data_IF_280709262270
#
_entry.id   IF_280709262270
#
_cell.length_a   1.000
_cell.length_b   1.000
_cell.length_c   1.000
_cell.angle_alpha   90.00
_cell.angle_beta   90.00
_cell.angle_gamma   90.00
#
_symmetry.space_group_name_H-M   'P 1'
#
loop_
_entity.id
_entity.type
_entity.pdbx_description
1 polymer ?
#
# COMPACT_ATOMS: atom_id res chain seq x y z
N UNK A 1 -9.74 2.20 20.20
CA UNK A 1 -10.69 3.81 19.88
C UNK A 1 -9.62 4.78 19.48
N UNK A 2 -10.28 5.94 18.25
CA UNK A 2 -9.23 6.45 17.83
C UNK A 2 -8.47 8.23 18.65
N UNK A 3 -8.20 8.41 18.85
CA UNK A 3 -7.53 9.16 19.45
C UNK A 3 -8.15 10.52 18.90
N UNK A 4 -7.98 12.01 19.95
CA UNK A 4 -8.42 13.12 19.57
C UNK A 4 -7.88 13.97 18.20
N UNK A 5 -6.41 13.34 18.25
CA UNK A 5 -5.55 13.63 17.52
C UNK A 5 -5.64 13.20 16.11
N UNK A 6 -6.11 11.72 15.83
CA UNK A 6 -6.38 11.32 14.68
C UNK A 6 -8.03 11.81 14.29
N UNK A 7 -8.82 12.06 14.77
CA UNK A 7 -10.06 12.91 14.63
C UNK A 7 -9.99 14.29 14.16
N UNK A 8 -8.69 15.24 14.96
CA UNK A 8 -8.69 16.48 14.26
C UNK A 8 -8.38 16.07 12.23
N UNK A 9 -6.98 15.16 12.26
CA UNK A 9 -6.76 14.92 10.95
C UNK A 9 -7.75 14.94 10.15
N UNK A 10 -8.60 13.74 10.71
CA UNK A 10 -10.02 13.77 9.75
C UNK A 10 -10.53 14.88 9.02
N UNK A 11 -11.21 15.42 10.24
CA UNK A 11 -11.85 16.47 9.88
C UNK A 11 -11.65 17.65 9.13
N UNK A 12 -9.98 18.01 9.37
CA UNK A 12 -9.23 18.83 8.09
C UNK A 12 -9.08 18.21 6.72
N UNK A 13 -9.32 16.92 6.91
CA UNK A 13 -9.68 16.47 5.42
C UNK A 13 -10.42 16.69 4.93
N UNK A 14 -11.72 15.71 5.57
CA UNK A 14 -12.81 16.12 5.09
C UNK A 14 -13.48 17.64 4.61
N UNK A 15 -13.28 18.46 5.40
CA UNK A 15 -13.33 19.53 5.14
C UNK A 15 -12.60 20.42 3.89
N UNK A 16 -11.29 19.91 3.55
CA UNK A 16 -11.01 20.22 2.20
C UNK A 16 -11.64 19.22 1.00
N UNK A 17 -11.75 18.10 1.57
CA UNK A 17 -13.01 17.14 0.70
C UNK A 17 -14.39 17.96 0.28
N UNK A 18 -14.47 18.78 1.44
CA UNK A 18 -16.05 19.49 1.30
C UNK A 18 -15.97 20.47 0.20
N UNK A 19 -15.36 21.31 0.00
CA UNK A 19 -14.68 22.30 -1.14
C UNK A 19 -13.69 22.22 -2.00
N UNK A 20 -14.52 21.75 -2.87
CA UNK A 20 -13.62 21.36 -4.33
C UNK A 20 -13.71 22.74 -4.85
N UNK A 21 -13.01 22.53 -5.87
CA UNK A 21 -12.34 23.52 -6.75
C UNK A 21 -13.69 24.17 -7.88
N UNK A 22 -14.04 25.43 -7.88
CA UNK A 22 -14.94 25.40 -8.63
C UNK A 22 -14.34 24.83 -10.48
N UNK A 23 -13.29 24.53 -10.96
CA UNK A 23 -13.25 23.79 -11.90
C UNK A 23 -11.96 23.19 -11.03
N UNK A 24 -12.64 21.41 -11.49
CA UNK A 24 -11.59 20.25 -10.83
C UNK A 24 -10.67 20.25 -11.59
N UNK A 25 -9.12 20.20 -11.13
CA UNK A 25 -7.72 20.02 -12.11
C UNK A 25 -8.08 18.78 -12.94
N UNK A 26 -7.19 19.09 -13.74
CA UNK A 26 -6.76 18.13 -14.90
C UNK A 26 -6.19 16.24 -14.06
N UNK A 27 -6.42 15.36 -14.23
CA UNK A 27 -5.52 14.50 -13.35
C UNK A 27 -4.24 14.61 -12.92
N UNK A 28 -3.52 15.40 -14.21
CA UNK A 28 -1.91 15.25 -14.06
C UNK A 28 -1.53 16.56 -13.07
N UNK A 29 -2.84 17.41 -13.07
CA UNK A 29 -2.49 18.76 -12.25
C UNK A 29 -2.57 18.26 -10.88
N UNK A 30 -3.81 16.88 -10.89
CA UNK A 30 -3.97 16.67 -9.22
C UNK A 30 -3.16 15.65 -8.57
N UNK A 31 -2.16 15.33 -9.48
CA UNK A 31 -0.74 13.98 -9.53
C UNK A 31 0.68 15.08 -8.91
N UNK A 32 0.25 15.94 -9.59
CA UNK A 32 1.32 17.40 -9.79
C UNK A 32 1.09 18.18 -8.18
N UNK A 33 0.20 18.50 -8.16
CA UNK A 33 -0.45 19.31 -6.47
C UNK A 33 0.00 18.39 -5.18
N UNK A 34 -0.57 16.80 -5.98
CA UNK A 34 -0.12 16.12 -4.79
C UNK A 34 1.44 15.87 -4.29
N UNK A 35 1.93 16.24 -5.25
CA UNK A 35 3.57 15.61 -5.12
C UNK A 35 3.87 16.79 -4.78
N UNK A 36 3.96 17.94 -5.16
CA UNK A 36 4.16 19.44 -3.96
C UNK A 36 3.88 19.63 -2.81
N UNK A 37 2.83 19.05 -2.45
CA UNK A 37 2.32 19.07 -1.05
C UNK A 37 2.83 18.28 -0.26
N UNK A 38 3.16 16.66 -0.89
CA UNK A 38 3.98 15.90 0.28
C UNK A 38 5.64 16.14 -0.16
N UNK A 39 5.79 17.02 -1.06
CA UNK A 39 7.97 17.61 -1.04
C UNK A 39 7.90 18.57 0.26
N UNK A 40 7.18 19.26 0.42
CA UNK A 40 6.83 20.47 1.10
C UNK A 40 6.54 19.77 2.65
N UNK A 41 6.16 18.61 3.30
CA UNK A 41 6.56 17.72 4.11
C UNK A 41 7.99 17.81 4.63
N UNK A 42 8.37 18.21 6.23
CA UNK A 42 10.40 17.93 5.90
C UNK A 42 9.77 16.39 6.55
N UNK A 43 11.40 15.65 6.13
CA UNK A 43 11.26 14.21 6.22
C UNK A 43 12.74 14.82 7.64
N UNK A 44 12.93 13.63 8.20
CA UNK A 44 13.57 13.68 9.35
C UNK A 44 15.29 14.04 8.73
N UNK A 45 16.10 14.71 9.11
CA UNK A 45 17.83 14.72 8.71
C UNK A 45 18.68 13.94 8.23
N UNK A 46 18.19 12.81 8.90
CA UNK A 46 18.56 11.42 9.09
C UNK A 46 18.41 10.29 7.57
N UNK A 47 17.44 11.06 7.23
CA UNK A 47 16.56 10.62 6.37
C UNK A 47 17.50 10.20 4.78
N UNK A 48 17.90 9.84 4.06
CA UNK A 48 18.28 9.60 2.95
C UNK A 48 17.56 9.03 1.65
N UNK A 49 17.74 10.12 0.56
CA UNK A 49 16.53 9.58 -0.63
C UNK A 49 17.41 9.24 -1.95
N UNK A 50 17.65 8.25 -2.40
CA UNK A 50 18.50 8.18 -3.82
C UNK A 50 17.40 7.70 -5.02
N UNK A 51 17.23 8.44 -5.77
CA UNK A 51 16.70 8.03 -6.86
C UNK A 51 17.50 6.86 -7.55
N UNK A 52 16.82 5.44 -8.39
CA UNK A 52 17.27 4.80 -9.16
C UNK A 52 16.53 4.13 -10.24
N UNK A 53 16.80 3.80 -11.15
CA UNK A 53 16.25 3.27 -12.69
C UNK A 53 16.16 1.85 -12.12
N UNK A 54 14.97 1.07 -11.83
CA UNK A 54 14.66 -0.26 -11.46
C UNK A 54 14.18 -1.05 -12.62
N UNK A 55 14.62 -1.38 -13.93
CA UNK A 55 14.66 -2.29 -15.44
C UNK A 55 13.40 -1.32 -16.05
N UNK A 56 14.13 0.44 -15.64
CA UNK A 56 12.87 1.16 -17.02
C UNK A 56 11.93 1.38 -15.60
N UNK A 57 11.97 1.39 -14.65
CA UNK A 57 10.52 1.88 -13.58
C UNK A 57 11.49 3.13 -12.59
N UNK A 58 10.58 4.00 -12.76
CA UNK A 58 10.87 5.16 -12.04
C UNK A 58 11.27 4.40 -10.08
N UNK A 59 12.48 4.42 -9.29
CA UNK A 59 12.22 4.07 -7.91
C UNK A 59 13.36 4.70 -6.80
N UNK A 60 12.84 4.99 -5.86
CA UNK A 60 13.79 5.50 -5.04
C UNK A 60 14.09 4.68 -3.39
N UNK A 61 15.47 4.62 -3.59
CA UNK A 61 15.78 4.29 -1.78
C UNK A 61 15.54 5.38 -0.99
N UNK A 62 14.87 4.77 -0.17
CA UNK A 62 14.74 5.46 1.06
C UNK A 62 15.52 4.38 2.22
N UNK A 63 16.42 5.48 2.82
CA UNK A 63 17.26 4.81 4.05
C UNK A 63 17.02 5.55 5.23
N UNK A 64 17.40 4.96 6.80
CA UNK A 64 17.82 5.97 7.50
C UNK A 64 19.08 5.53 8.37
N UNK A 65 19.28 6.70 9.01
CA UNK A 65 20.89 6.13 9.76
C UNK A 65 20.51 4.53 10.89
N UNK A 66 19.77 4.15 10.54
CA UNK A 66 19.22 2.63 11.20
C UNK A 66 19.30 1.96 10.26
N UNK A 67 19.50 1.59 9.50
CA UNK A 67 18.83 0.86 8.03
C UNK A 67 20.26 0.17 8.30
N UNK A 68 19.65 -1.30 7.74
CA UNK A 68 20.57 -2.15 7.60
C UNK A 68 20.66 -2.60 6.20
N UNK A 69 21.71 -2.37 5.27
CA UNK A 69 21.65 -3.09 3.63
C UNK A 69 21.18 -4.02 3.55
N UNK A 70 21.50 -5.09 3.90
CA UNK A 70 20.99 -6.61 4.41
C UNK A 70 19.36 -6.87 3.78
N UNK A 71 18.62 -6.05 4.77
CA UNK A 71 16.82 -5.67 5.03
C UNK A 71 16.71 -4.79 4.16
N UNK A 72 15.45 -5.43 3.32
CA UNK A 72 14.60 -4.72 1.89
C UNK A 72 13.33 -4.61 2.54
N UNK A 73 12.69 -3.92 2.21
CA UNK A 73 10.92 -3.39 1.84
C UNK A 73 11.15 -2.98 1.03
N UNK A 74 10.47 -3.80 -0.26
CA UNK A 74 9.82 -2.96 -1.37
C UNK A 74 8.62 -2.94 -0.97
N UNK A 75 8.20 -1.37 -1.24
CA UNK A 75 7.26 -0.72 -1.11
C UNK A 75 6.33 -0.50 -2.41
N UNK A 76 5.08 -0.22 -2.21
CA UNK A 76 3.90 -0.11 -3.75
C UNK A 76 3.14 0.88 -2.44
N UNK A 77 2.75 1.75 -3.42
CA UNK A 77 2.41 3.18 -2.93
C UNK A 77 0.78 3.10 -3.11
N UNK A 78 -0.57 3.49 -2.39
CA UNK A 78 -1.44 3.72 -2.90
C UNK A 78 -2.02 4.74 -3.65
N UNK A 79 -3.34 4.74 -4.10
CA UNK A 79 -3.70 6.00 -4.59
C UNK A 79 -4.83 5.53 -6.20
N UNK A 80 -5.50 3.95 -5.55
CA UNK A 80 -6.35 3.87 -6.81
C UNK A 80 -5.51 3.29 -7.71
N UNK A 81 -4.34 2.71 -7.84
CA UNK A 81 -3.38 2.82 -9.05
C UNK A 81 -3.50 4.33 -10.14
N UNK A 82 -3.97 4.81 -9.82
CA UNK A 82 -4.70 6.24 -10.76
C UNK A 82 -3.66 7.41 -10.03
N UNK A 83 -3.57 7.62 -8.62
CA UNK A 83 -2.85 8.79 -8.45
C UNK A 83 -2.22 8.47 -7.14
N UNK A 84 -1.29 8.89 -6.38
CA UNK A 84 0.16 8.99 -5.94
C UNK A 84 1.85 8.97 -6.82
N UNK A 85 2.43 9.09 -5.92
CA UNK A 85 3.83 8.45 -6.60
C UNK A 85 5.12 8.13 -4.95
N UNK A 86 5.84 7.97 -5.88
CA UNK A 86 7.18 8.13 -4.69
C UNK A 86 7.16 9.24 -3.90
N UNK A 87 6.53 10.72 -3.95
CA UNK A 87 6.90 11.79 -3.54
C UNK A 87 5.70 11.60 -2.32
N UNK A 88 4.52 11.19 -2.85
CA UNK A 88 3.21 11.18 -1.95
C UNK A 88 3.76 10.23 -0.51
N UNK A 89 4.59 9.04 -0.42
CA UNK A 89 4.76 8.09 0.28
C UNK A 89 6.15 7.88 0.74
N UNK A 90 6.93 8.66 0.30
CA UNK A 90 8.49 9.05 0.92
C UNK A 90 8.47 9.24 2.50
N UNK A 91 7.31 10.10 3.06
CA UNK A 91 7.65 10.41 4.34
C UNK A 91 7.37 8.92 5.20
N UNK A 92 6.31 8.35 4.82
CA UNK A 92 5.79 7.05 5.34
C UNK A 92 6.61 6.01 4.74
N UNK A 93 7.24 5.66 4.08
CA UNK A 93 8.52 5.11 3.60
C UNK A 93 9.89 5.30 4.53
N UNK A 94 10.08 6.22 4.94
CA UNK A 94 11.11 6.61 5.98
C UNK A 94 10.70 6.24 7.60
N UNK A 95 9.63 6.22 7.91
CA UNK A 95 9.67 5.74 9.00
C UNK A 95 9.19 4.24 8.80
N UNK A 96 8.81 3.82 7.77
CA UNK A 96 8.45 2.18 8.25
C UNK A 96 9.98 1.76 7.36
N UNK A 97 11.11 2.65 6.95
CA UNK A 97 12.50 2.18 7.00
C UNK A 97 13.35 1.71 8.08
N UNK A 98 12.89 3.31 9.04
CA UNK A 98 13.25 3.26 10.36
C UNK A 98 13.09 1.60 11.48
N UNK A 99 11.42 2.05 11.66
CA UNK A 99 10.46 0.97 12.47
C UNK A 99 11.14 -0.68 11.99
N UNK A 100 11.34 -0.66 10.66
CA UNK A 100 11.93 -2.37 10.38
C UNK A 100 13.51 -2.20 10.36
N UNK A 101 14.47 -1.47 10.59
CA UNK A 101 15.89 -0.98 10.14
C UNK A 101 16.19 -1.72 9.02
N UNK A 102 15.34 -1.32 7.55
CA UNK A 102 15.18 -1.52 6.47
C UNK A 102 15.83 -0.71 5.32
N UNK A 103 16.22 -1.14 4.36
CA UNK A 103 16.21 0.06 3.29
C UNK A 103 14.65 -0.58 2.72
N UNK A 104 13.91 1.31 2.29
CA UNK A 104 12.24 1.16 1.36
C UNK A 104 13.10 1.14 -0.23
N UNK A 105 13.05 0.07 -0.70
CA UNK A 105 12.87 0.39 -2.36
C UNK A 105 11.37 0.75 -2.65
N UNK A 106 11.44 1.99 -2.68
CA UNK A 106 9.73 2.81 -2.74
C UNK A 106 9.68 2.83 -4.69
N UNK A 107 8.69 2.01 -5.13
CA UNK A 107 8.52 1.74 -6.39
C UNK A 107 7.69 2.92 -6.83
N UNK A 108 7.78 3.67 -8.05
CA UNK A 108 7.20 4.57 -9.29
C UNK A 108 6.41 3.75 -10.25
N UNK A 109 5.42 2.32 -9.96
CA UNK A 109 4.82 2.19 -11.12
C UNK A 109 3.66 2.75 -11.68
N UNK A 110 3.97 2.28 -12.85
CA UNK A 110 2.96 2.67 -13.94
C UNK A 110 1.58 2.72 -13.59
N UNK A 111 0.82 4.03 -13.73
CA UNK A 111 -0.87 4.46 -13.23
C UNK A 111 -1.58 4.54 -14.67
N UNK A 112 -2.53 4.05 -14.35
CA UNK A 112 -3.61 4.44 -14.81
C UNK A 112 -4.56 5.87 -15.11
N UNK A 113 -4.67 6.15 -15.95
CA UNK A 113 -5.65 5.50 -17.45
C UNK A 113 -4.08 5.30 -18.45
N UNK A 114 -3.39 5.92 -18.24
CA UNK A 114 -2.49 5.97 -18.92
C UNK A 114 -1.75 4.37 -19.68
N UNK A 115 -1.87 3.66 -18.31
CA UNK A 115 -1.06 2.36 -18.20
C UNK A 115 -1.63 1.62 -17.34
N UNK A 116 -3.22 0.79 -18.22
CA UNK A 116 -4.07 0.24 -17.15
C UNK A 116 -3.10 -1.40 -16.64
N UNK A 117 -4.16 -1.92 -15.40
CA UNK A 117 -3.87 -3.37 -15.80
C UNK A 117 -3.45 -4.24 -17.66
N UNK A 118 -2.38 -5.33 -17.11
CA UNK A 118 -1.59 -5.46 -15.97
C UNK A 118 -0.25 -4.41 -15.56
N UNK A 119 -0.11 -3.32 -15.89
CA UNK A 119 0.98 -3.05 -15.78
C UNK A 119 1.55 -2.29 -14.95
N UNK A 120 0.94 -2.23 -13.43
CA UNK A 120 1.36 -1.78 -12.64
C UNK A 120 2.07 -3.39 -12.07
N UNK A 121 1.68 -4.68 -12.12
CA UNK A 121 1.85 -6.09 -11.69
C UNK A 121 3.45 -6.83 -12.76
N UNK A 122 2.82 -5.57 -13.65
CA UNK A 122 4.46 -5.85 -14.37
C UNK A 122 5.30 -5.63 -13.68
N UNK A 123 5.20 -3.87 -13.45
CA UNK A 123 6.57 -3.56 -12.93
C UNK A 123 6.95 -3.96 -10.88
N UNK A 124 6.07 -4.50 -10.42
CA UNK A 124 6.11 -4.49 -9.37
C UNK A 124 7.06 -6.13 -9.57
N UNK A 125 6.43 -6.65 -9.90
CA UNK A 125 7.01 -8.07 -10.37
C UNK A 125 8.33 -7.92 -11.27
N UNK A 126 8.74 -6.73 -11.98
CA UNK A 126 9.92 -6.72 -12.50
C UNK A 126 11.11 -6.21 -11.14
N UNK A 127 10.61 -5.02 -10.34
CA UNK A 127 11.52 -4.61 -9.55
C UNK A 127 11.48 -5.83 -8.46
N UNK A 128 10.62 -6.39 -8.32
CA UNK A 128 11.56 -7.63 -7.02
C UNK A 128 12.31 -8.53 -7.77
N UNK A 129 12.48 -8.76 -8.85
CA UNK A 129 13.35 -9.74 -9.62
C UNK A 129 14.65 -8.35 -9.95
N UNK A 130 14.31 -7.42 -10.35
CA UNK A 130 15.58 -6.70 -9.72
C UNK A 130 16.54 -6.92 -8.63
N UNK A 131 15.73 -6.47 -7.68
CA UNK A 131 16.22 -6.77 -6.14
C UNK A 131 17.36 -8.11 -5.90
N UNK A 132 16.34 -9.20 -6.15
CA UNK A 132 17.17 -10.81 -6.50
C UNK A 132 18.69 -10.30 -7.62
N UNK A 133 18.34 -9.96 -8.98
CA UNK A 133 19.79 -10.21 -9.58
C UNK A 133 20.91 -8.82 -8.90
N UNK A 134 20.69 -7.86 -7.98
CA UNK A 134 21.70 -6.94 -7.21
C UNK A 134 21.97 -7.95 -5.98
N UNK A 135 21.50 -9.08 -6.00
CA UNK A 135 22.12 -9.90 -4.85
C UNK A 135 20.85 -9.85 -3.62
N UNK A 136 19.80 -8.90 -3.62
CA UNK A 136 19.16 -9.24 -2.24
C UNK A 136 18.43 -10.74 -1.96
N UNK A 137 19.06 -11.16 -0.90
CA UNK A 137 18.10 -12.70 -0.19
C UNK A 137 16.73 -12.41 -0.50
N UNK A 138 16.07 -13.61 -1.10
CA UNK A 138 14.32 -13.38 -0.72
C UNK A 138 14.25 -13.47 1.17
N UNK A 139 15.34 -13.94 1.23
CA UNK A 139 15.04 -14.36 2.87
C UNK A 139 15.25 -13.11 3.80
N UNK A 140 15.37 -11.61 3.36
CA UNK A 140 15.85 -10.46 3.71
C UNK A 140 15.05 -9.33 3.22
N UNK A 141 13.82 -9.94 2.36
CA UNK A 141 12.69 -8.74 1.50
C UNK A 141 11.23 -9.38 1.59
N UNK A 142 10.51 -7.96 2.20
CA UNK A 142 9.29 -8.12 2.57
C UNK A 142 8.79 -7.03 1.43
N UNK A 143 7.23 -7.50 0.83
CA UNK A 143 6.90 -6.65 -0.26
C UNK A 143 5.81 -5.92 0.95
N UNK A 144 5.65 -4.75 0.70
CA UNK A 144 4.91 -3.96 1.14
C UNK A 144 3.78 -2.80 0.40
N UNK A 145 2.91 -2.31 1.43
CA UNK A 145 2.21 -1.58 -0.03
C UNK A 145 0.83 -1.27 0.86
N UNK A 146 0.15 -0.45 0.57
CA UNK A 146 -1.25 1.01 1.27
C UNK A 146 -1.99 0.52 0.22
N UNK A 147 -3.64 0.44 0.45
CA UNK A 147 -4.74 0.55 -0.53
C UNK A 147 -4.53 -0.27 -1.19
N UNK A 148 -4.65 0.37 -3.23
CA UNK A 148 -3.94 -0.05 -4.38
C UNK A 148 -2.64 -0.79 -4.07
N UNK A 149 -2.14 -0.24 -3.36
CA UNK A 149 -0.03 -0.46 -2.93
C UNK A 149 -0.29 -2.12 -2.50
N UNK A 150 -1.60 -2.32 -1.93
CA UNK A 150 -1.10 -3.72 -0.50
C UNK A 150 -2.66 -4.64 -1.89
N UNK A 151 -3.17 -4.16 -2.12
CA UNK A 151 -3.48 -5.28 -3.27
C UNK A 151 -2.77 -5.79 -4.56
N UNK A 152 -1.78 -4.75 -4.76
CA UNK A 152 -0.19 -5.00 -5.91
C UNK A 152 0.63 -5.54 -5.19
N UNK A 153 0.53 -5.77 -3.86
CA UNK A 153 1.66 -6.31 -3.29
C UNK A 153 1.42 -7.72 -2.92
N UNK A 154 -0.18 -8.34 -2.39
CA UNK A 154 -0.33 -9.66 -2.87
C UNK A 154 -0.38 -10.50 -4.35
N UNK A 155 -0.65 -9.24 -5.37
CA UNK A 155 -0.74 -9.49 -6.89
C UNK A 155 0.49 -10.01 -7.10
N UNK A 156 1.50 -9.28 -6.69
CA UNK A 156 3.74 -9.06 -7.09
C UNK A 156 3.45 -10.97 -6.53
N UNK A 157 3.07 -11.14 -5.51
CA UNK A 157 3.84 -12.52 -5.01
C UNK A 157 2.56 -13.77 -5.21
N UNK A 158 1.50 -13.10 -5.99
CA UNK A 158 0.73 -14.52 -6.86
C UNK A 158 1.54 -14.39 -8.41
N UNK A 159 2.27 -13.61 -8.85
CA UNK A 159 2.60 -13.24 -9.73
C UNK A 159 4.11 -14.51 -9.90
N UNK A 160 4.72 -14.09 -8.57
CA UNK A 160 5.88 -14.66 -8.64
C UNK A 160 6.02 -16.37 -8.21
N UNK A 161 5.02 -16.42 -7.32
CA UNK A 161 5.03 -17.89 -6.64
C UNK A 161 4.24 -18.89 -8.01
N UNK A 162 3.65 -18.37 -8.88
CA UNK A 162 3.05 -18.60 -10.07
C UNK A 162 3.95 -18.93 -11.32
N UNK A 163 4.63 -18.23 -10.89
CA UNK A 163 6.37 -17.80 -11.93
C UNK A 163 7.17 -19.07 -11.10
N UNK A 164 6.91 -19.48 -10.37
CA UNK A 164 8.29 -20.26 -9.42
C UNK A 164 9.60 -19.46 -9.43
N UNK A 165 9.34 -18.25 -8.73
CA UNK A 165 10.17 -17.47 -8.73
C UNK A 165 10.83 -17.53 -6.25
N UNK A 166 11.70 -17.63 -6.74
CA UNK A 166 11.89 -17.27 -5.20
C UNK A 166 11.14 -16.36 -4.17
N UNK A 167 10.43 -16.82 -3.86
CA UNK A 167 9.27 -16.14 -2.49
C UNK A 167 10.27 -14.80 -1.49
N UNK A 168 9.67 -13.75 -1.15
CA UNK A 168 10.29 -13.06 -0.26
C UNK A 168 9.68 -13.50 1.33
N UNK A 169 10.88 -12.83 2.27
CA UNK A 169 10.45 -13.20 3.93
C UNK A 169 9.02 -13.24 4.27
N UNK A 170 8.01 -12.29 3.97
CA UNK A 170 6.79 -11.75 4.18
C UNK A 170 6.26 -10.89 3.46
N UNK A 171 4.97 -10.84 3.66
CA UNK A 171 4.18 -9.53 3.13
C UNK A 171 3.20 -8.79 3.80
N UNK A 172 3.10 -7.57 3.87
CA UNK A 172 2.38 -6.31 4.18
C UNK A 172 1.48 -5.59 4.03
N UNK A 173 0.34 -5.63 4.24
CA UNK A 173 -0.39 -5.19 3.25
C UNK A 173 -1.55 -3.82 4.60
N UNK A 174 -1.46 -2.46 4.52
CA UNK A 174 -2.27 -1.48 4.89
C UNK A 174 -3.31 -1.08 3.83
N UNK A 175 -4.39 -1.48 4.86
CA UNK A 175 -5.93 -1.21 3.84
C UNK A 175 -6.04 -1.38 2.84
N UNK A 176 -5.36 -3.07 2.40
CA UNK A 176 -5.48 -2.86 1.13
C UNK A 176 -6.97 -3.45 0.37
N UNK A 177 -6.88 -2.47 -1.42
CA UNK A 177 -8.27 -2.43 -1.55
C UNK A 177 -7.64 -4.23 -2.56
N UNK A 178 -8.57 -4.70 -2.18
CA UNK A 178 -7.92 -6.09 -3.26
C UNK A 178 -9.73 -6.85 -3.79
N UNK A 179 -11.06 -6.14 -3.48
CA UNK A 179 -11.84 -6.63 -4.45
C UNK A 179 -12.33 -5.22 -5.41
N UNK A 180 -12.13 -5.08 -6.85
CA UNK A 180 -12.37 -4.31 -7.44
C UNK A 180 -13.85 -4.15 -8.20
N UNK A 181 -14.64 -5.08 -7.69
CA UNK A 181 -16.27 -5.19 -7.78
C UNK A 181 -16.60 -4.81 -6.72
N UNK A 182 -16.21 -4.22 -5.59
CA UNK A 182 -16.42 -3.13 -3.90
C UNK A 182 -17.78 -4.87 -3.45
N UNK A 183 -17.84 -6.26 -3.45
CA UNK A 183 -18.79 -6.83 -2.87
C UNK A 183 -18.48 -7.24 -1.74
N UNK A 184 -17.94 -6.55 -0.82
CA UNK A 184 -18.04 -6.53 0.78
C UNK A 184 -18.93 -6.27 1.20
N UNK A 185 -19.42 -6.40 2.42
CA UNK A 185 -20.42 -5.76 3.38
C UNK A 185 -20.50 -4.28 3.70
N UNK A 186 -19.03 -3.73 3.88
CA UNK A 186 -18.73 -2.63 4.18
C UNK A 186 -18.62 -1.81 3.15
N UNK A 187 -18.83 -1.80 1.81
CA UNK A 187 -19.48 -1.33 0.85
C UNK A 187 -20.96 -1.11 0.67
N UNK A 188 -21.47 -1.56 1.69
CA UNK A 188 -22.75 -1.24 1.71
C UNK A 188 -23.73 -0.21 2.40
N UNK A 189 -24.22 0.50 1.97
CA UNK A 189 -24.66 1.83 2.26
C UNK A 189 -24.98 1.56 4.31
N UNK A 190 -24.58 2.39 5.01
CA UNK A 190 -24.77 2.74 6.38
C UNK A 190 -24.14 1.48 7.17
N UNK A 191 -22.89 0.88 6.51
CA UNK A 191 -22.72 -0.46 7.70
C UNK A 191 -20.84 0.07 7.85
N UNK A 192 -20.10 1.04 6.92
CA UNK A 192 -19.35 1.51 7.74
C UNK A 192 -19.52 3.46 7.31
N UNK A 193 -18.80 4.36 8.07
CA UNK A 193 -18.82 5.62 7.67
C UNK A 193 -17.55 5.95 7.23
N UNK A 194 -16.45 5.74 6.12
CA UNK A 194 -15.96 6.12 5.57
C UNK A 194 -15.63 7.83 5.05
N UNK A 195 -14.50 8.39 5.92
CA UNK A 195 -15.27 10.03 5.69
C UNK A 195 -14.07 10.12 4.35
N UNK A 196 -13.38 9.54 4.05
CA UNK A 196 -12.17 9.79 2.87
C UNK A 196 -12.17 8.82 1.98
N UNK A 197 -12.86 7.74 2.09
CA UNK A 197 -13.34 7.16 0.74
C UNK A 197 -14.61 6.80 0.16
N UNK A 198 -14.98 6.77 -0.77
CA UNK A 198 -16.44 7.17 -1.24
C UNK A 198 -16.51 5.57 -2.53
N UNK A 199 -17.64 4.83 -2.66
CA UNK A 199 -17.96 4.00 -3.46
C UNK A 199 -17.46 4.19 -4.98
N UNK A 200 -18.51 5.31 -4.97
CA UNK A 200 -18.56 6.18 -6.32
C UNK A 200 -16.56 6.59 -6.62
N UNK A 201 -15.75 6.98 -5.71
CA UNK A 201 -14.17 7.39 -6.41
C UNK A 201 -13.40 5.64 -6.59
N UNK A 202 -13.74 4.54 -5.48
CA UNK A 202 -13.27 3.22 -5.78
C UNK A 202 -13.62 2.99 -7.38
N UNK A 203 -14.83 3.05 -7.83
CA UNK A 203 -15.63 2.88 -9.09
C UNK A 203 -15.02 3.24 -10.25
N UNK A 204 -15.10 4.79 -10.48
CA UNK A 204 -14.36 5.31 -11.27
C UNK A 204 -12.81 4.94 -11.38
N UNK A 205 -12.03 4.66 -10.74
CA UNK A 205 -10.20 4.07 -10.70
C UNK A 205 -10.58 2.92 -10.69
N UNK A 206 -11.18 1.77 -10.45
CA UNK A 206 -11.79 0.64 -11.02
C UNK A 206 -11.60 0.37 -12.55
N UNK A 207 -12.29 1.37 -12.67
CA UNK A 207 -12.93 1.56 -14.46
C UNK A 207 -11.48 1.70 -14.98
N UNK A 208 -10.73 3.00 -14.23
CA UNK A 208 -9.70 3.27 -15.05
C UNK A 208 -8.77 2.52 -15.50
N UNK A 209 -8.01 1.41 -14.06
CA UNK A 209 -7.27 0.44 -13.99
C UNK A 209 -7.59 -0.86 -14.71
N UNK A 210 -8.90 -0.96 -14.71
CA UNK A 210 -9.19 -2.95 -15.32
C UNK A 210 -10.63 -2.60 -16.14
N UNK A 211 -10.56 -3.55 -17.18
CA UNK A 211 -11.37 -3.92 -17.94
C UNK A 211 -12.38 -4.59 -17.59
N UNK A 212 -13.61 -4.61 -17.57
CA UNK A 212 -14.91 -5.39 -17.13
C UNK A 212 -14.30 -7.33 -16.87
N UNK A 213 -13.87 -7.40 -17.85
CA UNK A 213 -13.25 -8.48 -17.88
C UNK A 213 -12.37 -9.33 -16.61
N UNK A 214 -11.41 -8.18 -16.53
CA UNK A 214 -10.27 -8.16 -15.90
C UNK A 214 -10.33 -8.03 -14.11
N UNK A 215 -11.47 -6.90 -13.87
CA UNK A 215 -12.15 -7.09 -12.59
C UNK A 215 -12.12 -8.16 -11.51
N UNK A 216 -12.21 -9.68 -11.65
CA UNK A 216 -12.28 -10.62 -11.10
C UNK A 216 -11.00 -11.54 -10.94
N UNK A 217 -10.13 -10.93 -11.92
CA UNK A 217 -8.64 -11.31 -12.69
C UNK A 217 -8.05 -11.57 -10.68
N UNK A 218 -7.30 -12.67 -10.34
CA UNK A 218 -6.81 -12.38 -9.03
C UNK A 218 -5.89 -11.36 -8.77
N UNK A 219 -5.24 -11.04 -9.81
CA UNK A 219 -3.69 -9.83 -9.90
C UNK A 219 -4.42 -8.74 -9.93
N UNK A 220 -5.81 -8.45 -10.40
CA UNK A 220 -6.65 -7.04 -10.22
C UNK A 220 -7.29 -7.23 -8.98
N UNK A 221 -7.64 -8.39 -8.51
CA UNK A 221 -8.73 -8.30 -7.37
C UNK A 221 -8.29 -9.62 -6.43
N UNK A 222 -6.81 -9.66 -6.07
CA UNK A 222 -6.56 -10.53 -4.86
C UNK A 222 -7.60 -11.45 -3.98
N UNK A 223 -8.75 -10.56 -3.86
CA UNK A 223 -9.47 -11.51 -3.17
C UNK A 223 -10.39 -12.93 -3.50
N UNK A 224 -9.99 -13.11 -5.29
CA UNK A 224 -10.40 -14.42 -6.03
C UNK A 224 -9.21 -14.95 -5.67
N UNK A 225 -8.01 -14.81 -5.28
CA UNK A 225 -6.72 -15.19 -5.56
C UNK A 225 -6.79 -16.96 -4.69
N UNK A 226 -5.54 -17.64 -4.76
CA UNK A 226 -5.40 -18.68 -4.67
C UNK A 226 -3.81 -18.43 -3.63
N UNK A 227 -4.00 -18.68 -2.36
CA UNK A 227 -2.78 -17.94 -1.25
C UNK A 227 -2.04 -18.96 -1.19
N UNK A 228 -2.48 -20.37 -1.24
CA UNK A 228 -1.54 -21.49 -1.11
C UNK A 228 0.08 -21.73 -1.57
N UNK A 229 0.88 -21.52 -0.11
CA UNK A 229 1.91 -21.30 -0.77
C UNK A 229 3.18 -19.60 -0.55
N UNK A 230 2.01 -18.63 -0.39
CA UNK A 230 2.56 -17.88 0.10
C UNK A 230 3.28 -17.13 1.38
N UNK A 231 4.44 -16.50 1.55
CA UNK A 231 4.93 -16.44 3.08
C UNK A 231 3.36 -16.02 4.05
N UNK A 232 3.90 -15.32 5.14
CA UNK A 232 3.57 -14.74 6.01
C UNK A 232 2.96 -13.50 5.67
N UNK A 233 1.90 -13.20 6.41
CA UNK A 233 0.87 -12.00 6.33
C UNK A 233 0.78 -10.80 7.01
N UNK A 234 1.12 -9.77 7.22
CA UNK A 234 0.19 -9.05 8.04
C UNK A 234 -0.89 -7.99 7.13
N UNK A 235 -1.84 -7.87 7.79
CA UNK A 235 -3.32 -6.99 7.26
C UNK A 235 -3.40 -6.18 8.32
N UNK A 236 -3.67 -4.62 8.19
CA UNK A 236 -3.56 -3.81 8.89
C UNK A 236 -4.71 -2.96 8.31
N UNK A 237 -5.99 -2.44 8.94
CA UNK A 237 -7.60 -1.93 8.47
C UNK A 237 -8.50 -1.26 9.58
N UNK A 238 -8.35 -0.34 9.23
CA UNK A 238 -9.69 0.71 10.18
C UNK A 238 -10.86 0.06 10.02
N UNK A 239 -11.73 0.11 10.94
CA UNK A 239 -12.79 -0.49 11.09
C UNK A 239 -14.09 0.79 10.49
N UNK A 240 -13.26 2.21 10.20
CA UNK A 240 -14.39 3.15 9.59
C UNK A 240 -14.13 2.50 7.94
N UNK A 241 -13.35 1.70 7.22
CA UNK A 241 -13.06 1.85 6.01
C UNK A 241 -13.73 0.90 4.97
N UNK A 242 -14.49 1.39 3.83
CA UNK A 242 -15.43 0.55 2.92
C UNK A 242 -14.25 -0.72 2.71
N UNK A 243 -12.74 -0.53 2.59
CA UNK A 243 -12.18 -1.73 2.26
C UNK A 243 -12.04 -2.65 3.43
N UNK A 244 -12.13 -2.58 4.95
CA UNK A 244 -13.22 -3.22 6.28
C UNK A 244 -12.43 -5.04 5.40
N UNK A 245 -14.04 -5.32 4.66
CA UNK A 245 -14.03 -6.09 4.44
C UNK A 245 -12.98 -7.50 3.39
N UNK A 246 -12.48 -6.27 2.37
CA UNK A 246 -11.47 -6.46 1.45
C UNK A 246 -10.60 -7.59 2.53
N UNK A 247 -10.16 -6.76 3.60
CA UNK A 247 -9.19 -7.12 4.66
C UNK A 247 -9.39 -8.40 5.18
N UNK A 248 -10.93 -8.67 5.61
CA UNK A 248 -11.24 -9.30 6.39
C UNK A 248 -10.90 -10.90 5.69
N UNK A 249 -12.01 -10.49 4.90
CA UNK A 249 -12.04 -11.79 3.41
C UNK A 249 -10.65 -12.18 3.26
N UNK A 250 -9.51 -11.34 2.40
CA UNK A 250 -8.07 -11.63 2.49
C UNK A 250 -7.95 -13.14 3.67
N UNK A 251 -7.79 -12.25 4.78
CA UNK A 251 -7.15 -13.10 5.97
C UNK A 251 -7.65 -13.91 5.75
N UNK A 252 -9.24 -14.11 5.90
CA UNK A 252 -9.93 -15.99 5.99
C UNK A 252 -9.80 -16.87 5.23
N UNK A 253 -9.58 -16.48 3.58
CA UNK A 253 -9.01 -16.94 2.34
C UNK A 253 -7.52 -17.36 2.44
N UNK A 254 -6.46 -16.28 3.29
CA UNK A 254 -5.39 -16.94 3.42
C UNK A 254 -5.09 -18.02 4.08
N UNK A 255 -5.86 -17.50 5.56
CA UNK A 255 -5.97 -18.41 6.32
C UNK A 255 -6.42 -19.91 5.88
N UNK A 256 -7.20 -19.85 5.18
CA UNK A 256 -8.10 -21.13 5.18
C UNK A 256 -6.83 -21.96 4.08
N UNK A 257 -6.02 -21.32 3.52
CA UNK A 257 -5.43 -21.86 2.50
C UNK A 257 -3.94 -22.24 3.32
N UNK A 258 -3.91 -22.31 4.23
CA UNK A 258 -2.87 -22.43 4.91
C UNK A 258 -1.40 -21.33 5.36
N UNK A 259 -2.17 -19.73 5.07
CA UNK A 259 -0.98 -18.68 5.20
C UNK A 259 -0.86 -18.68 6.27
N UNK A 260 0.50 -18.16 7.33
CA UNK A 260 0.24 -17.33 8.38
C UNK A 260 -0.39 -16.03 8.50
N UNK A 261 -1.27 -15.25 8.93
CA UNK A 261 -1.61 -14.06 8.12
C UNK A 261 -2.00 -13.76 10.05
N UNK A 262 -1.29 -12.71 9.46
CA UNK A 262 -1.84 -11.17 11.50
C UNK A 262 -2.52 -10.77 10.72
N UNK A 263 -3.96 -10.19 10.91
CA UNK A 263 -5.25 -9.53 10.47
C UNK A 263 -5.31 -7.99 12.01
N UNK A 264 -4.69 -6.64 11.75
CA UNK A 264 -4.90 -5.96 12.81
C UNK A 264 -6.66 -4.98 12.76
N UNK A 265 -6.96 -5.29 13.39
CA UNK A 265 -8.40 -4.08 12.66
C UNK A 265 -7.73 -3.41 14.13
N UNK A 266 -8.30 -2.12 13.51
CA UNK A 266 -7.89 -0.76 14.05
C UNK A 266 -9.09 -0.11 14.35
N UNK A 267 -9.81 -0.32 15.72
CA UNK A 267 -10.97 0.38 15.81
C UNK A 267 -11.18 2.28 15.83
N UNK A 268 -12.10 2.34 15.20
CA UNK A 268 -12.51 3.80 14.62
C UNK A 268 -11.23 4.59 14.01
N UNK A 269 -10.16 3.76 13.27
CA UNK A 269 -9.44 4.74 12.61
C UNK A 269 -9.76 4.47 11.19
N UNK A 270 -9.31 5.23 10.07
CA UNK A 270 -9.85 5.70 8.58
C UNK A 270 -9.00 4.98 7.34
N UNK A 271 -8.98 4.98 6.58
CA UNK A 271 -8.08 4.26 5.07
C UNK A 271 -6.78 5.16 5.59
N UNK A 272 -5.62 3.88 5.48
CA UNK A 272 -4.87 3.99 5.18
C UNK A 272 -3.76 5.38 6.33
N UNK A 273 -5.06 5.38 7.66
CA UNK A 273 -3.70 6.26 9.00
C UNK A 273 -2.45 6.09 9.22
N UNK A 274 -1.90 4.95 8.93
CA UNK A 274 -0.02 4.92 9.07
C UNK A 274 0.10 6.89 8.19
N UNK A 275 -0.40 7.23 6.90
CA UNK A 275 -0.01 8.48 6.59
C UNK A 275 -0.28 9.73 7.47
N UNK A 276 -0.58 9.11 8.13
CA UNK A 276 -1.23 10.58 9.51
C UNK A 276 -0.43 11.01 10.07
N UNK A 277 0.84 10.30 10.53
CA UNK A 277 2.10 10.83 11.58
C UNK A 277 2.52 12.05 11.05
N UNK A 278 3.28 12.92 11.93
CA UNK A 278 3.33 13.04 13.14
C UNK A 278 1.93 13.31 14.02
N UNK A 279 1.27 12.93 13.25
CA UNK A 279 -0.14 14.42 13.89
C UNK A 279 -1.30 12.94 14.67
N UNK A 280 -0.89 11.94 14.46
CA UNK A 280 -2.15 10.88 15.09
C UNK A 280 -0.95 9.61 15.79
N UNK A 281 -0.78 9.78 17.14
CA UNK A 281 -0.15 8.70 17.57
C UNK A 281 -0.42 7.03 17.18
N UNK A 282 -1.68 6.85 16.63
CA UNK A 282 -2.27 5.37 15.57
C UNK A 282 -1.34 4.90 15.07
N UNK A 283 -0.68 6.65 14.06
CA UNK A 283 -0.03 6.02 13.11
C UNK A 283 1.17 5.10 13.16
N UNK A 284 2.13 6.06 14.10
CA UNK A 284 3.20 5.53 14.60
C UNK A 284 3.52 4.18 15.25
N UNK A 285 2.27 4.24 15.64
CA UNK A 285 2.08 2.18 16.93
C UNK A 285 2.10 1.37 15.43
N UNK A 286 0.81 2.22 14.13
CA UNK A 286 0.55 1.09 13.08
C UNK A 286 2.45 0.60 12.18
N UNK A 287 3.38 1.61 12.35
CA UNK A 287 4.36 1.47 11.36
C UNK A 287 4.83 0.96 12.50
N UNK A 288 5.40 0.94 14.06
CA UNK A 288 6.03 -0.23 14.88
C UNK A 288 5.84 -1.21 14.85
N UNK A 289 4.34 -2.07 14.32
CA UNK A 289 3.88 -3.30 13.96
C UNK A 289 4.36 -3.36 12.94
N UNK A 290 4.67 -2.90 11.87
CA UNK A 290 5.09 -3.42 10.27
C UNK A 290 6.69 -3.58 10.62
N UNK A 291 7.10 -2.72 11.46
CA UNK A 291 8.80 -2.86 12.05
C UNK A 291 8.94 -4.34 12.60
N UNK A 292 8.10 -4.23 13.35
CA UNK A 292 8.30 -5.91 14.49
C UNK A 292 7.59 -6.60 13.57
N UNK A 293 6.95 -6.97 12.45
CA UNK A 293 6.54 -8.13 11.45
C UNK A 293 8.03 -8.25 10.74
N UNK A 294 8.39 -7.19 10.05
CA UNK A 294 9.49 -7.33 9.24
C UNK A 294 10.50 -7.77 10.07
N UNK A 295 11.01 -7.63 10.70
CA UNK A 295 12.40 -7.61 11.75
C UNK A 295 11.98 -9.14 12.04
N UNK A 296 10.70 -9.67 12.45
CA UNK A 296 10.81 -10.83 13.32
C UNK A 296 10.93 -11.75 11.66
N UNK A 297 10.45 -11.55 10.63
CA UNK A 297 10.51 -12.60 9.23
C UNK A 297 11.69 -12.31 8.73
N UNK A 298 13.10 -11.24 8.60
CA UNK A 298 13.73 -11.07 8.02
C UNK A 298 15.21 -11.45 8.67
N UNK A 299 15.14 -12.13 10.31
CA UNK A 299 16.45 -12.14 11.12
C UNK A 299 17.01 -12.76 10.60
#
# INVERSE_FOLDING_TARGET
MASEEHDKVVQAMVAQLANPPAQPPSLEEQRAQSDEASMATPLRDDVVCEPVDVAGVPAEWVSTSESEDARVVLYLHGGGYVFCSIATHRELASRIARASRARCLLLGYRLAPEHPFPAAVEDATAAYRWLLAEGVSPQHLVVAGDSAGGGLALATLFSLRDAGDPLPAAGACLSPWADLEMTGDSTKPGVVDDPLVTLESLTEMAQQYASESDLRSPLASPVHGNYRGLPPLLIQVGTRELLLDDSVRLAERAKAHGVDVSLETWDGLVHVWPLFAPAAPESDQAVARIGEFVAKHTA
#
